data_IF_836663812499
#
_entry.id   IF_836663812499
#
_cell.length_a   1.000
_cell.length_b   1.000
_cell.length_c   1.000
_cell.angle_alpha   90.00
_cell.angle_beta   90.00
_cell.angle_gamma   90.00
#
_symmetry.space_group_name_H-M   'P 1'
#
loop_
_entity.id
_entity.type
_entity.pdbx_description
1 polymer ?
#
# COMPACT_ATOMS: atom_id res chain seq x y z
N UNK A 1 2.19 -4.45 18.33
CA UNK A 1 1.69 -6.11 17.56
C UNK A 1 3.09 -6.61 17.76
N UNK A 2 3.69 -7.47 17.96
CA UNK A 2 4.67 -8.64 17.57
C UNK A 2 4.62 -9.32 16.05
N UNK A 3 5.51 -8.08 15.72
CA UNK A 3 5.32 -8.13 13.75
C UNK A 3 6.36 -9.57 13.28
N UNK A 4 6.49 -10.60 13.21
CA UNK A 4 6.81 -11.77 12.67
C UNK A 4 6.70 -11.33 11.25
N UNK A 5 7.96 -11.06 10.58
CA UNK A 5 7.96 -10.64 9.22
C UNK A 5 6.95 -11.84 8.36
N UNK A 6 6.31 -11.56 7.66
CA UNK A 6 5.73 -12.83 6.88
C UNK A 6 5.89 -12.65 5.36
N UNK A 7 5.43 -13.73 4.32
CA UNK A 7 5.56 -13.59 2.84
C UNK A 7 4.65 -12.19 2.58
N UNK A 8 3.23 -12.33 2.80
CA UNK A 8 2.43 -11.43 2.39
C UNK A 8 2.53 -10.09 3.21
N UNK A 9 3.25 -9.83 3.45
CA UNK A 9 3.77 -8.54 4.81
C UNK A 9 5.01 -8.15 3.47
N UNK A 10 5.98 -8.88 3.38
CA UNK A 10 6.97 -8.80 2.47
C UNK A 10 6.42 -8.14 0.98
N UNK A 11 5.25 -9.24 0.92
CA UNK A 11 5.02 -8.27 -0.67
C UNK A 11 4.35 -6.98 -0.75
N UNK A 12 3.23 -7.28 0.23
CA UNK A 12 2.45 -5.97 0.46
C UNK A 12 3.99 -4.57 0.22
N UNK A 13 5.08 -4.92 1.04
CA UNK A 13 6.22 -4.05 1.17
C UNK A 13 6.50 -3.28 -0.19
N UNK A 14 6.97 -5.09 -0.87
CA UNK A 14 7.43 -4.88 -2.54
C UNK A 14 6.80 -3.54 -2.93
N UNK A 15 5.58 -4.23 -3.45
CA UNK A 15 4.25 -3.63 -3.92
C UNK A 15 4.30 -2.63 -3.98
N UNK A 16 4.20 -2.10 -2.94
CA UNK A 16 3.87 -0.62 -2.36
C UNK A 16 5.43 0.32 -2.03
N UNK A 17 6.68 -0.23 -2.74
CA UNK A 17 7.80 0.53 -2.88
C UNK A 17 7.71 0.95 -4.00
N UNK A 18 6.63 -0.08 -5.04
CA UNK A 18 6.89 0.44 -6.19
C UNK A 18 5.84 1.32 -6.64
N UNK A 19 4.88 0.92 -5.86
CA UNK A 19 3.63 2.10 -7.04
C UNK A 19 2.84 2.31 -5.52
N UNK A 20 3.22 3.12 -4.62
CA UNK A 20 2.49 3.10 -3.18
C UNK A 20 3.22 4.32 -3.07
N UNK A 21 2.31 5.53 -2.64
CA UNK A 21 2.16 6.79 -1.97
C UNK A 21 2.14 6.98 -0.91
N UNK A 22 2.46 7.16 0.14
CA UNK A 22 2.43 7.80 1.46
C UNK A 22 2.47 8.95 1.88
N UNK A 23 1.58 9.55 2.36
CA UNK A 23 1.32 10.98 2.74
C UNK A 23 0.92 11.22 4.45
N UNK A 24 0.74 12.40 4.54
CA UNK A 24 0.93 12.41 6.63
C UNK A 24 -0.17 11.39 7.25
N UNK A 25 -1.32 11.95 5.84
CA UNK A 25 -3.18 11.63 6.49
C UNK A 25 -2.99 10.28 6.17
N UNK A 26 -2.72 9.65 4.56
CA UNK A 26 -3.44 8.36 3.93
C UNK A 26 -2.14 8.03 3.60
N UNK A 27 -2.40 6.43 2.63
CA UNK A 27 -1.51 5.95 2.05
C UNK A 27 -2.46 5.57 0.66
N UNK A 28 -1.92 5.63 -0.59
CA UNK A 28 -2.75 4.95 -1.63
C UNK A 28 -1.87 4.62 -2.74
N UNK A 29 -2.21 3.94 -3.31
CA UNK A 29 -1.76 2.93 -4.50
C UNK A 29 -2.49 3.21 -5.86
N UNK A 30 -1.71 2.95 -6.85
CA UNK A 30 -2.62 3.72 -8.27
C UNK A 30 -2.06 2.87 -9.34
N UNK A 31 -2.33 1.79 -9.71
CA UNK A 31 -2.57 1.14 -11.21
C UNK A 31 -2.89 1.88 -12.39
N UNK A 32 -2.64 1.62 -14.06
CA UNK A 32 -3.54 1.90 -15.12
C UNK A 32 -4.78 1.05 -14.74
N UNK A 33 -6.03 1.47 -15.14
CA UNK A 33 -7.12 1.38 -15.01
C UNK A 33 -7.54 -0.02 -16.11
N UNK A 34 -6.67 0.21 -17.04
CA UNK A 34 -6.77 -1.00 -18.21
C UNK A 34 -5.48 -1.97 -18.02
N UNK A 35 -4.64 -1.57 -17.56
CA UNK A 35 -3.65 -2.85 -17.49
C UNK A 35 -3.65 -3.54 -16.26
N UNK A 36 -4.05 -2.74 -15.59
CA UNK A 36 -3.85 -3.05 -13.83
C UNK A 36 -4.79 -4.12 -12.90
N UNK A 37 -6.38 -3.39 -13.62
CA UNK A 37 -7.34 -3.72 -12.57
C UNK A 37 -7.63 -4.92 -12.59
N UNK A 38 -7.41 -5.42 -13.44
CA UNK A 38 -7.60 -7.32 -13.03
C UNK A 38 -6.48 -7.52 -11.61
N UNK A 39 -5.26 -7.14 -11.77
CA UNK A 39 -4.37 -7.18 -10.14
C UNK A 39 -4.18 -6.61 -9.67
N UNK A 40 -5.08 -5.38 -9.80
CA UNK A 40 -5.48 -5.10 -8.22
C UNK A 40 -6.79 -5.56 -7.37
N UNK A 41 -7.61 -6.51 -8.63
CA UNK A 41 -8.99 -6.81 -7.51
C UNK A 41 -8.73 -8.44 -7.56
N UNK A 42 -7.92 -9.06 -8.23
CA UNK A 42 -7.57 -10.52 -7.63
C UNK A 42 -6.35 -11.08 -6.68
N UNK A 43 -5.58 -9.64 -6.63
CA UNK A 43 -4.10 -9.75 -5.84
C UNK A 43 -4.18 -8.30 -4.95
N UNK A 44 -3.87 -7.64 -5.00
CA UNK A 44 -3.82 -6.30 -4.58
C UNK A 44 -5.04 -6.12 -3.16
N UNK A 45 -6.04 -6.13 -3.37
CA UNK A 45 -6.93 -5.55 -2.79
C UNK A 45 -7.62 -7.37 -1.98
N UNK A 46 -7.61 -7.93 -1.82
CA UNK A 46 -7.34 -9.55 -1.11
C UNK A 46 -6.06 -9.69 -0.22
N UNK A 47 -4.92 -9.15 -1.00
CA UNK A 47 -3.79 -9.19 0.13
C UNK A 47 -3.95 -8.24 1.07
N UNK A 48 -4.27 -6.96 0.95
CA UNK A 48 -4.37 -5.97 1.65
C UNK A 48 -5.16 -6.12 3.03
N UNK A 49 -6.16 -6.93 2.60
CA UNK A 49 -7.68 -7.08 3.22
C UNK A 49 -7.04 -7.96 4.47
N UNK A 50 -6.38 -9.12 3.84
CA UNK A 50 -6.00 -10.22 4.59
C UNK A 50 -4.63 -9.62 5.98
N UNK A 51 -3.78 -8.71 5.34
CA UNK A 51 -3.19 -8.39 6.10
C UNK A 51 -3.43 -6.94 7.40
N UNK A 52 -4.33 -6.55 6.87
CA UNK A 52 -4.40 -5.41 7.76
C UNK A 52 -6.07 -5.62 8.84
N UNK A 53 -7.01 -7.14 7.99
CA UNK A 53 -7.97 -7.30 8.32
C UNK A 53 -9.14 -6.04 7.77
N UNK A 54 -9.10 -5.06 6.86
CA UNK A 54 -10.18 -4.12 6.80
C UNK A 54 -10.59 -4.35 5.25
N UNK A 55 -11.83 -4.34 5.12
CA UNK A 55 -12.32 -3.95 3.63
C UNK A 55 -11.88 -2.59 2.93
N UNK A 56 -11.17 -2.85 1.58
CA UNK A 56 -10.65 -1.98 0.96
C UNK A 56 -11.82 -1.71 -0.07
N UNK A 57 -11.96 -0.62 -0.39
CA UNK A 57 -13.10 -0.03 -1.82
C UNK A 57 -11.42 0.54 -2.80
N UNK A 58 -11.96 -0.48 -3.37
CA UNK A 58 -10.73 -0.63 -4.93
C UNK A 58 -11.90 0.53 -5.92
N UNK A 59 -11.63 1.78 -6.58
CA UNK A 59 -12.55 2.31 -7.57
C UNK A 59 -11.62 3.06 -8.43
N UNK A 60 -11.98 2.90 -9.44
CA UNK A 60 -11.79 3.66 -10.44
C UNK A 60 -11.47 5.51 -10.24
N UNK A 61 -10.43 6.12 -11.05
CA UNK A 61 -10.47 7.59 -11.15
C UNK A 61 -10.47 7.57 -12.42
N UNK A 62 -11.13 7.54 -13.23
CA UNK A 62 -11.40 7.91 -14.88
C UNK A 62 -10.98 9.18 -15.31
N UNK A 63 -10.91 10.41 -14.66
CA UNK A 63 -10.24 11.79 -15.14
C UNK A 63 -8.69 11.23 -15.39
N UNK A 64 -8.03 10.41 -14.64
CA UNK A 64 -6.71 9.88 -14.49
C UNK A 64 -6.09 8.47 -15.06
N UNK A 65 -7.28 8.44 -15.57
CA UNK A 65 -6.79 6.79 -16.01
C UNK A 65 -6.28 5.55 -15.08
N UNK A 66 -6.40 5.49 -13.94
CA UNK A 66 -6.43 4.94 -12.58
C UNK A 66 -7.40 3.85 -12.00
N UNK A 67 -6.68 3.16 -11.56
CA UNK A 67 -7.52 1.81 -10.84
C UNK A 67 -7.17 1.83 -9.49
N UNK A 68 -7.69 1.45 -8.25
CA UNK A 68 -6.46 1.50 -7.01
C UNK A 68 -7.61 2.32 -5.92
N UNK A 69 -6.54 2.47 -4.71
CA UNK A 69 -7.60 2.75 -3.50
C UNK A 69 -6.49 4.14 -2.60
N UNK A 70 -7.02 4.32 -2.12
CA UNK A 70 -6.87 5.42 -0.89
C UNK A 70 -7.05 5.09 0.53
N UNK A 71 -6.29 5.12 1.69
CA UNK A 71 -6.83 4.51 3.07
C UNK A 71 -6.62 5.61 4.08
N UNK A 72 -7.56 6.14 4.59
CA UNK A 72 -7.15 7.49 5.76
C UNK A 72 -7.31 6.39 7.36
N UNK A 73 -6.77 5.06 7.61
CA UNK A 73 -6.85 4.59 8.41
C UNK A 73 -5.17 4.63 9.24
N UNK A 74 -5.11 5.85 10.44
CA UNK A 74 -3.90 6.37 11.00
C UNK A 74 -2.98 5.56 11.10
N UNK A 75 -3.40 3.91 11.77
CA UNK A 75 -2.72 2.65 12.40
C UNK A 75 -2.05 2.28 11.18
N UNK A 76 -2.48 2.21 10.01
CA UNK A 76 -1.53 1.74 8.90
C UNK A 76 -1.12 2.75 8.39
N UNK A 77 -1.10 4.08 8.39
CA UNK A 77 -0.05 5.02 7.55
C UNK A 77 1.01 5.22 8.81
N UNK A 78 0.83 4.59 9.74
CA UNK A 78 1.52 4.41 11.14
C UNK A 78 2.66 3.47 10.90
N UNK A 79 2.20 2.58 10.86
CA UNK A 79 2.77 1.00 10.32
C UNK A 79 3.96 1.20 9.24
N UNK A 80 3.05 1.84 8.10
CA UNK A 80 3.72 2.13 7.36
C UNK A 80 5.07 3.01 7.63
N UNK A 81 4.91 3.97 7.87
CA UNK A 81 6.35 4.94 8.36
C UNK A 81 7.25 4.50 9.23
N UNK A 82 6.57 4.31 10.42
CA UNK A 82 7.07 3.93 11.62
C UNK A 82 7.48 2.60 11.78
N UNK A 83 6.96 1.77 11.26
CA UNK A 83 7.26 -0.04 11.41
C UNK A 83 8.27 -0.24 9.86
N UNK A 84 7.71 0.26 8.84
CA UNK A 84 7.84 -0.18 7.51
C UNK A 84 9.17 0.41 7.22
N UNK A 85 9.24 1.82 7.65
CA UNK A 85 10.52 3.00 7.40
C UNK A 85 9.89 3.30 6.23
N UNK A 86 8.88 3.39 5.77
CA UNK A 86 8.48 4.08 4.16
C UNK A 86 8.54 6.19 4.77
N UNK A 87 9.17 6.78 3.59
CA UNK A 87 9.35 7.93 3.94
C UNK A 87 7.30 9.02 3.40
N UNK A 88 7.28 9.69 4.36
CA UNK A 88 5.81 10.46 3.78
C UNK A 88 6.66 11.39 2.68
N UNK A 89 6.05 11.28 1.39
CA UNK A 89 5.86 12.29 0.65
C UNK A 89 7.00 12.53 -0.15
N UNK A 90 7.75 11.24 0.46
CA UNK A 90 9.23 11.30 -0.91
C UNK A 90 8.74 9.49 -0.98
N UNK A 91 9.77 9.65 -2.42
CA UNK A 91 10.01 7.73 -2.20
C UNK A 91 11.02 7.57 -1.99
N UNK A 92 10.56 6.15 -1.31
CA UNK A 92 11.67 5.42 -0.76
C UNK A 92 12.15 4.47 -1.01
N UNK A 93 14.14 4.74 -2.03
CA UNK A 93 14.93 4.42 -2.73
C UNK A 93 15.48 3.35 -1.83
N UNK A 94 15.64 3.29 -0.62
CA UNK A 94 16.53 2.42 0.69
C UNK A 94 15.82 2.39 1.84
N UNK A 95 15.77 1.03 1.95
CA UNK A 95 15.34 0.49 3.10
C UNK A 95 16.20 0.55 4.13
N UNK A 96 16.11 1.86 4.64
CA UNK A 96 16.90 2.20 6.24
C UNK A 96 16.86 0.79 6.73
N UNK A 97 18.04 0.35 7.61
CA UNK A 97 18.75 -0.60 8.24
C UNK A 97 17.66 -0.51 9.58
N UNK A 98 16.37 -0.92 9.85
CA UNK A 98 15.86 -1.69 11.04
C UNK A 98 17.45 -1.88 12.52
N UNK A 99 17.45 -1.04 12.86
CA UNK A 99 18.54 -0.71 13.62
C UNK A 99 18.19 -0.40 14.88
#
# INVERSE_FOLDING_TARGET
>A
MNIKISPELAEIAGIFAADGCLQQKYLCMWGNIYQDKNYYDAVIGPLFSKIFKVKFNLHEKVPNFVYGFYLCKREIVKFFNEILGFLISKKTYIVNQLC
#
